data_IF_830225440160
#
_entry.id   IF_830225440160
#
_cell.length_a   1.000
_cell.length_b   1.000
_cell.length_c   1.000
_cell.angle_alpha   90.00
_cell.angle_beta   90.00
_cell.angle_gamma   90.00
#
_symmetry.space_group_name_H-M   'P 1'
#
loop_
_entity.id
_entity.type
_entity.pdbx_description
1 polymer ?
#
# COMPACT_ATOMS: atom_id res chain seq x y z
N UNK A 1 5.45 59.98 18.29
CA UNK A 1 4.94 58.80 19.15
C UNK A 1 4.31 57.39 17.91
N UNK A 2 4.84 56.20 18.16
CA UNK A 2 4.52 55.16 17.25
C UNK A 2 2.96 54.99 17.21
N UNK A 3 2.57 55.37 16.27
CA UNK A 3 1.01 54.96 16.21
C UNK A 3 0.76 53.58 16.14
N UNK A 4 0.21 53.27 17.23
CA UNK A 4 -0.72 52.34 17.42
C UNK A 4 -1.16 51.39 15.66
N UNK A 5 -0.75 50.51 15.43
CA UNK A 5 -1.93 50.12 14.48
C UNK A 5 -3.39 49.62 14.41
N UNK A 6 -4.18 49.94 13.61
CA UNK A 6 -5.45 49.61 13.97
C UNK A 6 -5.95 48.72 14.28
N UNK A 7 -6.80 48.55 14.75
CA UNK A 7 -7.74 47.38 15.51
C UNK A 7 -7.56 46.38 14.47
N UNK A 8 -8.05 46.28 13.19
CA UNK A 8 -8.05 46.38 11.75
C UNK A 8 -7.03 45.41 11.48
N UNK A 9 -6.07 45.96 11.19
CA UNK A 9 -4.63 45.15 11.12
C UNK A 9 -4.26 44.18 12.08
N UNK A 10 -4.58 44.86 13.38
CA UNK A 10 -4.33 43.40 14.69
C UNK A 10 -4.86 42.15 13.88
N UNK A 11 -6.41 42.34 13.81
CA UNK A 11 -7.29 41.15 13.78
C UNK A 11 -7.06 40.88 12.02
N UNK A 12 -6.53 41.00 11.40
CA UNK A 12 -5.91 40.75 9.87
C UNK A 12 -5.04 39.81 9.94
N UNK A 13 -4.20 40.72 10.59
CA UNK A 13 -2.55 39.93 10.94
C UNK A 13 -3.09 38.20 11.59
N UNK A 14 -3.77 38.72 12.73
CA UNK A 14 -4.89 36.99 14.02
C UNK A 14 -4.98 36.05 12.83
N UNK A 15 -6.38 36.30 11.75
CA UNK A 15 -6.81 35.48 10.93
C UNK A 15 -5.60 35.09 9.99
N UNK A 16 -4.39 35.96 9.69
CA UNK A 16 -3.43 35.25 8.40
C UNK A 16 -2.59 34.21 8.99
N UNK A 17 -2.59 34.11 9.71
CA UNK A 17 -1.46 33.48 11.10
C UNK A 17 -2.26 32.20 11.30
N UNK A 18 -3.61 32.33 11.77
CA UNK A 18 -4.40 31.18 11.84
C UNK A 18 -4.86 30.68 10.56
N UNK A 19 -4.96 30.88 9.39
CA UNK A 19 -4.92 30.49 8.16
C UNK A 19 -3.44 29.65 7.83
N UNK A 20 -2.16 30.31 7.96
CA UNK A 20 -0.98 29.56 7.89
C UNK A 20 -1.21 28.61 8.65
N UNK A 21 -1.29 28.69 9.91
CA UNK A 21 -1.09 27.62 11.20
C UNK A 21 -1.92 26.19 10.50
N UNK A 22 -3.68 26.66 10.20
CA UNK A 22 -4.39 25.42 9.84
C UNK A 22 -3.51 24.68 8.55
N UNK A 23 -3.08 25.49 7.33
CA UNK A 23 -2.93 25.15 6.36
C UNK A 23 -1.39 24.57 6.70
N UNK A 24 -0.86 24.76 7.37
CA UNK A 24 0.49 24.11 7.32
C UNK A 24 -0.08 22.18 8.69
N UNK A 25 -0.91 22.61 9.61
CA UNK A 25 -1.27 21.56 9.89
C UNK A 25 -2.10 20.37 9.27
N UNK A 26 -2.73 20.69 8.27
CA UNK A 26 -3.31 19.78 7.03
C UNK A 26 -2.32 19.56 6.19
N UNK A 27 -1.21 20.16 5.98
CA UNK A 27 -0.18 19.38 4.99
C UNK A 27 0.95 18.71 5.73
N UNK A 28 0.92 18.71 6.69
CA UNK A 28 1.48 17.68 8.06
C UNK A 28 0.66 16.50 7.78
N UNK A 29 -0.59 16.61 8.40
CA UNK A 29 -1.57 15.43 8.23
C UNK A 29 -1.38 15.00 7.24
N UNK A 30 -1.34 15.35 6.23
CA UNK A 30 -1.09 14.75 4.79
C UNK A 30 -0.43 14.24 4.77
N UNK A 31 1.28 14.60 4.87
CA UNK A 31 1.98 14.16 4.59
C UNK A 31 2.64 13.02 5.72
N UNK A 32 1.94 12.81 6.99
CA UNK A 32 1.77 12.31 7.63
C UNK A 32 0.82 10.63 7.19
N UNK A 33 -0.16 10.86 6.44
CA UNK A 33 -0.94 10.04 6.28
C UNK A 33 -0.39 9.07 5.35
N UNK A 34 0.33 9.63 3.93
CA UNK A 34 0.84 9.05 3.08
C UNK A 34 2.09 8.21 3.34
N UNK A 35 3.06 9.23 4.63
CA UNK A 35 4.26 8.39 5.13
C UNK A 35 3.80 6.95 5.39
N UNK A 36 2.19 6.91 6.27
CA UNK A 36 1.98 5.92 6.99
C UNK A 36 1.19 4.32 6.06
N UNK A 37 0.70 5.19 4.54
CA UNK A 37 0.32 4.23 3.79
C UNK A 37 1.34 3.68 3.52
N UNK A 38 2.58 4.55 2.97
CA UNK A 38 4.08 3.74 2.67
C UNK A 38 4.13 3.11 3.02
N UNK A 39 4.38 2.87 4.66
CA UNK A 39 5.22 1.89 5.65
C UNK A 39 3.69 0.42 5.60
N UNK A 40 2.73 0.85 5.50
CA UNK A 40 2.04 -0.56 5.50
C UNK A 40 1.98 -0.98 4.46
N UNK A 41 2.18 -0.49 3.08
CA UNK A 41 2.36 -1.25 1.70
C UNK A 41 3.71 -2.17 1.86
N UNK A 42 4.69 -1.85 2.24
CA UNK A 42 5.96 -2.18 2.06
C UNK A 42 6.12 -3.03 3.39
N UNK A 43 5.32 -3.17 4.84
CA UNK A 43 5.02 -3.99 5.30
C UNK A 43 4.17 -5.49 4.91
N UNK A 44 3.56 -5.17 3.97
CA UNK A 44 2.38 -6.51 3.57
C UNK A 44 2.89 -6.83 2.11
N UNK A 45 4.46 -6.33 1.50
CA UNK A 45 5.23 -6.79 0.11
C UNK A 45 5.44 -7.95 0.37
N UNK A 46 5.66 -9.37 -0.04
CA UNK A 46 5.86 -10.60 -0.67
C UNK A 46 5.31 -11.30 0.65
N UNK A 47 4.17 -10.66 1.37
CA UNK A 47 3.07 -11.55 2.73
C UNK A 47 2.16 -12.20 1.93
N UNK A 48 2.30 -13.25 3.00
CA UNK A 48 1.09 -14.28 2.61
C UNK A 48 -0.40 -12.91 3.06
N UNK A 49 -1.44 -13.16 2.44
CA UNK A 49 -2.89 -12.18 3.49
C UNK A 49 -3.32 -13.27 4.15
N UNK A 50 -3.52 -14.77 4.45
CA UNK A 50 -3.87 -15.63 5.17
C UNK A 50 -3.38 -15.45 6.35
N UNK A 51 -1.94 -15.67 6.10
CA UNK A 51 -1.15 -15.92 7.46
C UNK A 51 0.08 -15.06 7.91
N UNK A 52 0.23 -14.11 6.98
CA UNK A 52 1.53 -12.87 7.19
C UNK A 52 2.81 -13.17 6.92
N UNK A 53 2.72 -14.58 6.65
CA UNK A 53 3.87 -15.26 6.65
C UNK A 53 4.87 -14.68 5.17
N UNK A 54 6.28 -14.88 4.68
CA UNK A 54 7.13 -14.75 3.45
C UNK A 54 6.42 -15.40 2.74
N UNK A 55 6.09 -14.97 1.15
CA UNK A 55 6.34 -15.44 -0.09
C UNK A 55 7.44 -16.24 -0.75
N UNK A 56 7.33 -17.13 -0.94
CA UNK A 56 8.45 -17.49 -1.83
C UNK A 56 8.30 -17.96 -3.57
N UNK A 57 9.33 -17.36 -4.42
CA UNK A 57 8.87 -17.28 -5.60
C UNK A 57 9.53 -18.92 -5.58
N UNK A 58 8.26 -19.96 -6.58
CA UNK A 58 8.70 -21.38 -6.84
C UNK A 58 8.71 -21.28 -8.53
N UNK A 59 9.50 -22.27 -9.30
CA UNK A 59 9.50 -22.44 -10.92
C UNK A 59 8.20 -23.79 -10.61
N UNK A 60 7.17 -23.49 -11.47
CA UNK A 60 6.10 -24.54 -11.72
C UNK A 60 6.14 -24.30 -13.55
N UNK A 61 6.98 -25.58 -13.80
CA UNK A 61 7.09 -25.64 -15.38
C UNK A 61 7.33 -24.29 -16.13
N UNK A 62 8.74 -23.42 -15.91
CA UNK A 62 8.86 -22.48 -16.08
C UNK A 62 7.84 -21.47 -16.00
N UNK A 63 7.20 -21.23 -14.89
CA UNK A 63 6.21 -20.20 -14.40
C UNK A 63 6.41 -19.66 -13.28
N UNK A 64 7.28 -18.82 -12.88
CA UNK A 64 7.20 -18.04 -11.21
C UNK A 64 6.01 -18.14 -10.99
N UNK A 65 5.85 -18.62 -9.62
CA UNK A 65 4.42 -17.96 -8.61
C UNK A 65 5.16 -18.37 -7.35
N UNK A 66 4.27 -17.57 -7.04
CA UNK A 66 5.04 -16.84 -5.09
C UNK A 66 3.72 -18.03 -4.52
N UNK A 67 4.53 -18.91 -3.61
CA UNK A 67 3.90 -19.63 -2.48
C UNK A 67 4.39 -19.31 -1.37
N UNK A 68 3.48 -19.05 -0.48
CA UNK A 68 3.24 -19.29 1.26
C UNK A 68 3.99 -20.50 1.67
N UNK A 69 5.15 -20.39 2.39
CA UNK A 69 5.76 -21.28 3.25
C UNK A 69 5.07 -22.19 4.38
N UNK A 70 3.73 -21.32 4.77
CA UNK A 70 3.25 -21.80 5.93
C UNK A 70 2.32 -22.57 5.92
N UNK A 71 1.21 -21.87 5.04
CA UNK A 71 -0.11 -21.89 4.65
C UNK A 71 -0.48 -22.55 3.23
N UNK A 72 0.44 -22.87 2.04
CA UNK A 72 0.91 -23.60 1.25
C UNK A 72 0.02 -23.14 0.37
N UNK A 73 -0.69 -21.60 0.52
CA UNK A 73 -1.15 -20.70 -0.12
C UNK A 73 -0.57 -20.66 -1.64
N UNK A 74 -1.10 -19.96 -2.69
CA UNK A 74 -0.48 -19.44 -4.03
C UNK A 74 -0.82 -17.94 -3.69
N UNK A 75 -0.03 -17.59 -4.51
CA UNK A 75 0.07 -15.60 -4.84
C UNK A 75 0.42 -15.84 -5.77
N UNK A 76 -0.54 -15.23 -7.09
CA UNK A 76 -0.36 -14.85 -8.13
C UNK A 76 -0.65 -13.75 -8.74
N UNK A 77 0.67 -12.68 -8.48
CA UNK A 77 -0.14 -11.19 -9.10
C UNK A 77 -0.61 -11.07 -10.78
N UNK A 78 -0.98 -10.32 -11.21
CA UNK A 78 -2.07 -9.68 -12.12
C UNK A 78 -1.41 -10.37 -13.58
N UNK A 79 0.38 -10.14 -13.69
CA UNK A 79 0.77 -10.46 -15.28
C UNK A 79 0.78 -12.32 -14.88
N UNK A 80 1.06 -12.98 -13.83
CA UNK A 80 1.33 -14.13 -13.33
C UNK A 80 -0.10 -14.77 -14.16
N UNK A 81 -1.44 -14.39 -13.27
CA UNK A 81 -2.28 -15.02 -13.58
C UNK A 81 -2.42 -14.95 -14.56
N UNK A 82 -2.08 -13.92 -15.78
CA UNK A 82 -2.30 -13.90 -17.13
C UNK A 82 -1.53 -15.19 -18.32
N UNK A 83 -0.58 -15.59 -17.80
CA UNK A 83 0.41 -16.67 -18.40
C UNK A 83 0.01 -18.26 -17.58
N UNK A 84 -0.41 -18.12 -16.62
CA UNK A 84 -1.30 -19.23 -15.90
C UNK A 84 -2.84 -19.49 -16.71
N UNK A 85 -3.40 -18.56 -17.27
CA UNK A 85 -4.83 -18.56 -17.97
C UNK A 85 -4.64 -18.74 -19.41
N UNK A 86 -3.62 -18.91 -19.61
CA UNK A 86 -2.55 -19.16 -21.27
C UNK A 86 -2.76 -20.75 -21.03
N UNK A 87 -2.09 -21.70 -20.24
CA UNK A 87 -2.36 -22.53 -20.03
C UNK A 87 -3.44 -23.59 -20.03
N UNK A 88 -3.53 -24.67 -20.76
CA UNK A 88 -4.74 -24.98 -21.42
C UNK A 88 -5.40 -25.79 -19.96
N UNK A 89 -6.52 -25.86 -19.95
CA UNK A 89 -7.32 -26.50 -18.76
C UNK A 89 -6.52 -27.49 -17.71
N UNK A 90 -5.96 -28.55 -18.18
CA UNK A 90 -4.85 -29.27 -17.52
C UNK A 90 -4.08 -28.87 -16.51
N UNK A 91 -3.34 -27.70 -17.45
CA UNK A 91 -2.56 -26.99 -16.67
C UNK A 91 -3.02 -26.19 -14.98
N UNK A 92 -3.93 -25.61 -15.37
CA UNK A 92 -5.15 -24.67 -14.51
C UNK A 92 -5.32 -26.05 -13.63
N UNK A 93 -5.80 -27.12 -13.70
CA UNK A 93 -6.39 -28.32 -13.01
C UNK A 93 -5.44 -28.70 -11.79
N UNK A 94 -4.19 -28.64 -12.64
CA UNK A 94 -2.71 -29.16 -11.46
C UNK A 94 -2.64 -28.02 -10.60
N UNK A 95 -2.24 -26.55 -10.95
CA UNK A 95 -1.90 -25.94 -10.57
C UNK A 95 -3.19 -25.84 -9.09
N UNK A 96 -4.23 -25.78 -9.07
CA UNK A 96 -5.98 -25.88 -8.34
C UNK A 96 -5.67 -27.12 -7.45
N UNK A 97 -4.74 -28.08 -8.04
CA UNK A 97 -4.50 -29.61 -7.15
C UNK A 97 -3.82 -29.40 -6.35
N UNK A 98 -2.86 -28.35 -6.25
CA UNK A 98 -1.74 -27.67 -4.77
C UNK A 98 -3.14 -27.42 -4.14
N UNK A 99 -3.52 -26.37 -4.76
CA UNK A 99 -4.54 -25.81 -3.45
C UNK A 99 -5.74 -26.47 -3.42
N UNK A 100 -6.31 -27.70 -3.33
CA UNK A 100 -6.94 -29.09 -2.65
C UNK A 100 -6.68 -29.83 -1.70
N UNK A 101 -6.16 -28.75 -1.04
CA UNK A 101 -6.18 -29.99 0.58
C UNK A 101 -7.35 -30.55 1.20
#
# INVERSE_FOLDING_TARGET
MPLKPSEQEEEYFARKEFERKKKIEEEKHEKLSEEEKRKLKDIHYMRCPKCGMELIEIDYKGIKIDECSECEGIWLDAGEFETVSKLEKTGLDKLFSVFKK
#
